data_IF_355585973527
#
_entry.id   IF_355585973527
#
_cell.length_a   1.000
_cell.length_b   1.000
_cell.length_c   1.000
_cell.angle_alpha   90.00
_cell.angle_beta   90.00
_cell.angle_gamma   90.00
#
_symmetry.space_group_name_H-M   'P 1'
#
loop_
_entity.id
_entity.type
_entity.pdbx_description
1 polymer ?
#
# COMPACT_ATOMS: atom_id res chain seq x y z
N UNK A 1 -20.23 -0.95 7.07
CA UNK A 1 -18.40 -1.75 7.42
C UNK A 1 -17.90 -1.21 8.65
N UNK A 2 -18.21 -0.19 9.37
CA UNK A 2 -17.77 0.11 10.87
C UNK A 2 -18.65 -0.70 11.43
N UNK A 3 -19.60 -0.90 11.97
CA UNK A 3 -20.57 -2.69 12.57
C UNK A 3 -19.35 -3.86 12.28
N UNK A 4 -19.32 -4.36 11.23
CA UNK A 4 -18.62 -5.47 10.98
C UNK A 4 -17.32 -4.62 11.52
N UNK A 5 -16.57 -4.06 11.52
CA UNK A 5 -14.78 -3.97 11.90
C UNK A 5 -14.89 -3.61 13.49
N UNK A 6 -15.90 -3.46 14.06
CA UNK A 6 -16.20 -3.08 15.55
C UNK A 6 -16.38 -4.44 15.93
N UNK A 7 -17.32 -5.47 15.68
CA UNK A 7 -17.49 -6.67 16.31
C UNK A 7 -16.28 -7.17 16.07
N UNK A 8 -15.66 -7.36 14.77
CA UNK A 8 -14.34 -7.91 14.41
C UNK A 8 -13.04 -7.77 15.69
N UNK A 9 -13.21 -6.69 15.77
CA UNK A 9 -11.92 -5.75 16.91
C UNK A 9 -12.46 -6.25 18.39
N UNK A 10 -13.55 -6.24 18.46
CA UNK A 10 -14.29 -6.50 19.80
C UNK A 10 -14.47 -7.54 20.38
N UNK A 11 -15.47 -8.38 19.60
CA UNK A 11 -16.10 -9.62 19.97
C UNK A 11 -15.56 -10.79 19.53
N UNK A 12 -14.71 -10.51 18.35
CA UNK A 12 -14.08 -11.47 18.08
C UNK A 12 -12.25 -11.58 18.02
N UNK A 13 -11.99 -10.75 18.21
CA UNK A 13 -9.61 -10.83 18.34
C UNK A 13 -10.11 -9.78 19.55
N UNK A 14 -10.76 -9.76 20.66
CA UNK A 14 -10.27 -9.37 21.81
C UNK A 14 -9.35 -8.00 22.00
N UNK A 15 -9.51 -6.77 21.14
CA UNK A 15 -8.23 -5.96 21.40
C UNK A 15 -8.26 -5.47 22.09
N UNK A 16 -9.01 -5.43 23.29
CA UNK A 16 -9.02 -4.59 24.11
C UNK A 16 -8.01 -5.24 25.40
N UNK A 17 -7.79 -6.62 25.40
CA UNK A 17 -6.58 -7.56 26.12
C UNK A 17 -5.35 -6.85 25.47
N UNK A 18 -4.90 -6.37 24.30
CA UNK A 18 -3.56 -5.88 24.19
C UNK A 18 -3.04 -4.24 25.14
N UNK A 19 -4.22 -3.60 25.58
CA UNK A 19 -4.20 -2.25 26.22
C UNK A 19 -3.21 -3.06 27.90
N UNK A 20 -3.60 -4.54 28.52
CA UNK A 20 -2.71 -5.00 29.30
C UNK A 20 -1.39 -5.26 29.46
N UNK A 21 -0.58 -5.07 27.70
CA UNK A 21 0.63 -5.47 27.44
C UNK A 21 1.69 -4.22 27.68
N UNK A 22 2.67 -4.09 28.03
CA UNK A 22 3.66 -2.95 28.55
C UNK A 22 3.95 -1.49 26.97
N UNK A 23 4.33 -2.40 25.91
CA UNK A 23 4.10 -1.62 24.65
C UNK A 23 2.67 -0.92 24.51
N UNK A 24 2.08 -1.32 25.23
CA UNK A 24 0.02 -0.65 24.44
C UNK A 24 -0.37 0.01 26.16
N UNK A 25 0.09 0.00 26.76
CA UNK A 25 -0.16 0.39 28.40
C UNK A 25 -0.90 2.16 28.53
N UNK A 26 -0.45 2.51 27.62
CA UNK A 26 -0.91 4.13 27.48
C UNK A 26 -2.30 4.26 26.56
N UNK A 27 -2.63 3.15 25.63
CA UNK A 27 -3.79 2.72 24.97
C UNK A 27 -5.10 2.61 25.77
N UNK A 28 -6.32 3.38 25.27
CA UNK A 28 -7.11 1.90 26.03
C UNK A 28 -8.54 1.88 24.91
N UNK A 29 -9.29 1.28 24.79
CA UNK A 29 -10.75 0.79 23.79
C UNK A 29 -11.17 2.04 23.18
N UNK A 30 -11.34 3.35 24.29
CA UNK A 30 -11.36 4.86 23.73
C UNK A 30 -10.70 5.41 22.82
N UNK A 31 -9.45 5.02 23.35
CA UNK A 31 -7.91 5.90 22.21
C UNK A 31 -8.10 5.23 20.67
N UNK A 32 -8.46 3.72 20.57
CA UNK A 32 -8.44 3.11 19.31
C UNK A 32 -9.95 3.59 18.74
N UNK A 33 -10.43 3.36 19.42
CA UNK A 33 -11.72 4.52 18.52
C UNK A 33 -11.72 5.70 18.25
N UNK A 34 -11.05 6.65 19.31
CA UNK A 34 -11.03 8.14 18.43
C UNK A 34 -10.15 8.05 17.21
N UNK A 35 -8.69 6.82 17.33
CA UNK A 35 -8.09 6.69 15.89
C UNK A 35 -8.98 6.30 14.93
N UNK A 36 -9.80 5.19 15.02
CA UNK A 36 -10.66 4.91 14.32
C UNK A 36 -11.69 5.99 13.32
N UNK A 37 -12.34 6.68 14.31
CA UNK A 37 -12.93 7.82 14.03
C UNK A 37 -12.18 8.74 12.91
N UNK A 38 -10.94 9.19 13.57
CA UNK A 38 -10.31 10.21 12.75
C UNK A 38 -9.39 9.17 11.36
N UNK A 39 -9.69 8.25 11.27
CA UNK A 39 -9.20 7.30 10.08
C UNK A 39 -10.61 7.90 8.66
N UNK A 40 -11.57 7.50 9.26
CA UNK A 40 -13.11 7.42 8.79
C UNK A 40 -13.44 8.77 8.21
N UNK A 41 -13.05 9.68 9.19
CA UNK A 41 -13.55 11.04 8.94
C UNK A 41 -12.51 11.34 7.95
N UNK A 42 -11.09 11.50 7.31
CA UNK A 42 -10.09 11.53 6.55
C UNK A 42 -10.21 10.89 5.51
N UNK A 43 -11.16 9.93 5.45
CA UNK A 43 -10.88 8.80 4.50
C UNK A 43 -12.34 9.46 3.80
N UNK A 44 -13.30 9.92 4.99
CA UNK A 44 -14.44 10.08 3.93
C UNK A 44 -14.32 11.43 3.25
N UNK A 45 -13.55 12.60 3.87
CA UNK A 45 -13.48 13.84 3.59
C UNK A 45 -12.78 14.19 2.85
N UNK A 46 -11.22 13.23 2.68
CA UNK A 46 -10.00 13.59 2.14
C UNK A 46 -9.99 12.69 0.73
N UNK A 47 -10.46 11.41 0.45
CA UNK A 47 -10.01 10.37 -0.07
C UNK A 47 -11.51 10.02 -1.16
N UNK A 48 -12.67 10.22 -0.28
CA UNK A 48 -13.23 9.11 -1.16
C UNK A 48 -14.16 9.60 -2.56
N UNK A 49 -14.58 11.50 -1.84
CA UNK A 49 -14.99 11.99 -3.04
C UNK A 49 -13.76 12.55 -4.22
N UNK A 50 -12.88 12.21 -4.15
CA UNK A 50 -11.62 12.50 -5.29
C UNK A 50 -11.46 11.22 -6.09
N UNK A 51 -11.83 9.97 -5.51
CA UNK A 51 -11.01 8.85 -5.69
C UNK A 51 -12.03 8.50 -7.69
N UNK A 52 -12.78 8.69 -8.02
CA UNK A 52 -12.76 8.91 -9.18
C UNK A 52 -12.05 9.96 -10.39
N UNK A 53 -11.70 11.11 -9.74
CA UNK A 53 -10.83 12.18 -10.31
C UNK A 53 -9.55 11.94 -10.10
N UNK A 54 -9.16 11.08 -9.52
CA UNK A 54 -7.62 10.19 -9.26
C UNK A 54 -7.54 9.33 -10.58
N UNK A 55 -8.85 8.68 -10.74
CA UNK A 55 -8.83 7.44 -11.68
C UNK A 55 -8.77 7.74 -13.17
N UNK A 56 -10.08 9.29 -13.13
CA UNK A 56 -9.79 10.18 -14.49
C UNK A 56 -8.85 11.25 -15.07
N UNK A 57 -7.95 11.29 -14.25
CA UNK A 57 -7.23 12.34 -14.55
C UNK A 57 -5.65 11.61 -14.02
N UNK A 58 -5.03 10.87 -14.99
CA UNK A 58 -3.99 9.79 -14.72
C UNK A 58 -2.76 10.54 -14.34
N UNK A 59 -1.45 10.33 -13.45
CA UNK A 59 -0.47 11.05 -13.42
C UNK A 59 0.11 11.48 -14.78
N UNK A 60 0.20 12.72 -15.62
CA UNK A 60 1.11 12.63 -16.45
C UNK A 60 2.43 13.70 -16.89
N UNK A 61 3.27 13.69 -17.44
CA UNK A 61 4.63 14.57 -17.80
C UNK A 61 4.10 16.28 -17.74
N UNK A 62 4.69 16.72 -17.25
CA UNK A 62 5.08 17.86 -17.98
C UNK A 62 6.15 19.01 -17.84
N UNK A 63 6.11 19.52 -19.03
CA UNK A 63 7.56 20.34 -19.05
C UNK A 63 7.37 21.94 -19.08
N UNK A 64 8.37 22.10 -18.71
CA UNK A 64 8.07 23.56 -18.40
C UNK A 64 9.62 24.17 -17.67
N UNK A 65 9.99 25.42 -18.10
CA UNK A 65 11.16 25.68 -17.19
C UNK A 65 11.85 25.27 -16.35
N UNK A 66 11.24 24.70 -15.73
CA UNK A 66 11.95 24.20 -14.44
C UNK A 66 12.37 22.50 -14.73
N UNK A 67 11.68 22.00 -16.08
CA UNK A 67 12.01 20.82 -16.16
C UNK A 67 11.01 19.99 -16.20
N UNK A 68 11.63 18.50 -16.40
CA UNK A 68 10.14 17.44 -16.46
C UNK A 68 9.18 17.34 -15.13
N UNK A 69 8.35 17.08 -14.92
CA UNK A 69 7.85 16.31 -13.69
C UNK A 69 6.52 16.09 -13.62
N UNK A 70 6.09 15.49 -12.98
CA UNK A 70 4.75 14.50 -12.82
C UNK A 70 3.65 15.17 -12.32
N UNK A 71 2.56 15.86 -12.81
CA UNK A 71 1.27 15.94 -12.40
C UNK A 71 0.50 15.45 -12.01
N UNK A 72 0.05 15.87 -10.80
CA UNK A 72 -1.03 14.85 -9.75
C UNK A 72 -2.39 15.81 -9.44
N UNK A 73 -3.18 15.69 -9.78
CA UNK A 73 -4.16 16.35 -8.78
C UNK A 73 -4.21 16.47 -7.76
N UNK A 74 -4.74 17.90 -7.32
CA UNK A 74 -4.44 18.92 -5.99
C UNK A 74 -5.19 17.89 -4.77
N UNK A 75 -5.76 16.97 -5.29
CA UNK A 75 -6.85 16.28 -4.32
C UNK A 75 -5.72 15.21 -3.62
N UNK A 76 -5.24 14.56 -4.61
CA UNK A 76 -3.89 13.23 -4.16
C UNK A 76 -3.13 14.34 -3.44
N UNK A 77 -2.61 15.25 -3.72
CA UNK A 77 -1.48 16.55 -2.70
C UNK A 77 -2.30 16.31 -1.15
N UNK A 78 -3.64 16.84 -1.45
CA UNK A 78 -4.39 17.15 -0.03
C UNK A 78 -4.32 16.15 0.69
N UNK A 79 -4.86 14.93 -0.05
CA UNK A 79 -5.38 13.36 0.92
C UNK A 79 -3.89 13.08 1.38
N UNK A 80 -2.92 12.84 0.88
CA UNK A 80 -1.83 12.07 1.66
C UNK A 80 -1.09 12.86 2.54
N UNK A 81 -1.14 13.89 2.31
CA UNK A 81 -0.56 14.97 3.47
C UNK A 81 -1.60 14.99 4.56
N UNK A 82 -3.09 15.05 4.18
CA UNK A 82 -3.85 14.81 5.75
C UNK A 82 -3.91 13.37 6.04
N UNK A 83 -3.45 11.81 5.23
CA UNK A 83 -2.85 11.40 6.13
C UNK A 83 -1.59 10.96 6.66
N UNK A 84 -0.56 11.89 6.63
CA UNK A 84 0.94 12.17 7.35
C UNK A 84 0.42 12.54 8.13
N UNK A 85 -0.42 13.92 8.19
CA UNK A 85 -0.42 14.70 9.10
C UNK A 85 -1.44 13.91 10.16
N UNK A 86 -1.93 12.66 10.17
CA UNK A 86 -3.13 12.17 11.38
C UNK A 86 -1.99 11.23 11.88
N UNK A 87 -0.88 11.04 11.88
CA UNK A 87 0.70 10.13 12.18
C UNK A 87 0.53 8.56 11.90
N UNK A 88 -0.49 8.18 10.89
CA UNK A 88 -0.78 6.87 10.38
C UNK A 88 0.70 6.96 9.46
N UNK A 89 1.41 7.51 9.13
CA UNK A 89 2.79 6.73 8.62
C UNK A 89 3.26 6.00 9.76
N UNK A 90 3.54 6.46 10.77
CA UNK A 90 4.02 5.75 12.02
C UNK A 90 3.53 5.24 12.91
N UNK A 91 2.29 4.53 12.84
CA UNK A 91 1.12 4.50 13.98
C UNK A 91 1.89 3.53 14.73
N UNK A 92 2.38 2.53 14.52
CA UNK A 92 3.48 1.30 15.17
C UNK A 92 4.43 1.88 15.39
N UNK A 93 4.79 2.90 15.00
CA UNK A 93 6.37 3.35 15.49
C UNK A 93 6.35 3.48 17.27
N UNK A 94 7.46 3.41 17.86
CA UNK A 94 7.91 4.05 18.98
C UNK A 94 7.61 5.44 19.30
N UNK A 95 7.06 6.12 20.41
CA UNK A 95 7.02 7.78 20.23
C UNK A 95 8.19 8.42 19.98
N UNK A 96 9.61 8.02 20.30
CA UNK A 96 11.13 9.07 19.87
C UNK A 96 10.95 9.02 18.73
N UNK A 97 10.27 7.81 17.65
CA UNK A 97 10.25 8.51 16.30
C UNK A 97 8.91 8.94 15.54
N UNK A 98 8.34 9.75 16.33
CA UNK A 98 6.95 10.43 16.79
C UNK A 98 5.74 8.89 16.02
N UNK A 99 5.70 8.45 16.41
CA UNK A 99 5.03 7.05 16.40
C UNK A 99 4.01 7.25 17.62
N UNK A 100 3.00 6.09 17.51
CA UNK A 100 1.92 6.36 18.87
C UNK A 100 1.80 5.35 18.78
N UNK A 101 2.88 4.16 18.58
CA UNK A 101 2.85 2.36 19.58
C UNK A 101 1.52 2.34 19.44
N UNK A 102 0.98 2.10 18.51
CA UNK A 102 -0.19 1.41 18.21
C UNK A 102 -0.29 0.25 17.90
N UNK A 103 -1.06 -1.13 18.03
CA UNK A 103 -1.32 -2.35 17.78
C UNK A 103 -1.14 -2.68 16.04
N UNK A 104 -0.97 -3.27 15.63
CA UNK A 104 -0.97 -3.40 14.28
C UNK A 104 -2.14 -3.57 13.48
N UNK A 105 -3.43 -4.25 14.51
CA UNK A 105 -4.65 -4.59 14.38
C UNK A 105 -5.20 -3.06 14.53
N UNK A 106 -4.71 -2.25 15.07
CA UNK A 106 -5.62 -0.90 14.92
C UNK A 106 -5.13 0.28 13.87
N UNK A 107 -3.88 -0.59 13.71
CA UNK A 107 -3.70 0.40 12.45
C UNK A 107 -3.72 -0.04 10.94
N UNK A 108 -3.87 -1.27 10.74
CA UNK A 108 -4.68 -2.29 9.94
C UNK A 108 -6.28 -1.82 9.34
N UNK A 109 -6.34 -1.91 10.78
CA UNK A 109 -7.93 -1.98 10.77
C UNK A 109 -8.51 0.54 10.57
N UNK A 110 -7.58 1.04 10.72
CA UNK A 110 -7.28 2.34 10.18
C UNK A 110 -7.38 2.39 9.22
N UNK A 111 -6.16 1.86 8.41
CA UNK A 111 -6.14 1.52 6.98
C UNK A 111 -7.25 1.15 5.84
N UNK A 112 -7.96 0.26 6.85
CA UNK A 112 -9.31 -0.22 5.81
C UNK A 112 -10.10 0.99 5.30
N UNK A 113 -10.12 2.16 6.27
CA UNK A 113 -10.93 3.56 5.75
C UNK A 113 -10.45 3.82 4.59
N UNK A 114 -9.34 3.66 4.45
CA UNK A 114 -8.31 5.09 3.28
C UNK A 114 -8.42 4.00 1.86
N UNK A 115 -7.73 2.26 2.42
CA UNK A 115 -8.02 1.63 0.91
C UNK A 115 -9.52 1.62 0.30
N UNK A 116 -10.87 1.49 1.29
CA UNK A 116 -11.92 1.47 0.51
C UNK A 116 -12.43 2.87 0.48
N UNK A 117 -11.79 3.61 0.56
CA UNK A 117 -11.84 5.46 -0.08
C UNK A 117 -11.60 5.71 -1.27
N UNK A 118 -10.15 5.37 -1.34
CA UNK A 118 -9.04 5.13 -2.87
C UNK A 118 -7.75 4.65 -2.42
N UNK A 119 -7.80 3.56 -2.76
CA UNK A 119 -6.71 2.45 -2.65
C UNK A 119 -5.41 2.93 -3.76
N UNK A 120 -5.65 3.76 -4.73
CA UNK A 120 -5.28 4.47 -5.59
C UNK A 120 -4.15 5.91 -5.06
N UNK A 121 -4.97 6.49 -4.31
CA UNK A 121 -4.38 7.44 -3.25
C UNK A 121 -3.51 7.07 -2.06
N UNK A 122 -4.36 6.20 -1.19
CA UNK A 122 -3.43 5.21 -0.58
C UNK A 122 -2.08 4.87 -0.54
N UNK A 123 -1.75 4.39 -1.86
CA UNK A 123 -0.60 3.59 -2.39
C UNK A 123 1.03 4.46 -1.95
N UNK A 124 0.77 5.87 -1.76
CA UNK A 124 1.83 6.72 -1.71
C UNK A 124 2.67 5.98 0.05
N UNK A 125 1.42 6.40 0.76
CA UNK A 125 1.85 6.06 1.82
C UNK A 125 1.84 4.98 2.72
N UNK A 126 1.25 3.89 2.03
CA UNK A 126 1.59 2.38 2.42
C UNK A 126 3.23 2.19 1.70
N UNK A 127 3.57 2.36 0.65
CA UNK A 127 4.95 2.31 0.35
C UNK A 127 5.76 3.27 1.22
N UNK A 128 5.51 4.26 1.60
CA UNK A 128 6.38 4.92 2.47
C UNK A 128 6.43 4.47 4.44
N UNK A 129 5.59 4.44 4.78
CA UNK A 129 5.41 3.66 5.64
C UNK A 129 6.28 1.94 5.96
N UNK A 130 5.88 1.73 4.79
CA UNK A 130 6.84 0.10 4.87
C UNK A 130 8.49 0.27 4.12
N UNK A 131 8.77 1.65 3.63
CA UNK A 131 10.56 1.99 3.22
C UNK A 131 10.64 2.31 4.78
N UNK A 132 10.56 3.19 5.51
CA UNK A 132 10.97 3.80 6.88
C UNK A 132 10.71 2.66 7.39
N UNK A 133 10.00 1.27 7.94
CA UNK A 133 9.93 0.44 8.93
C UNK A 133 10.93 -0.52 8.63
N UNK A 134 11.25 -0.46 6.71
CA UNK A 134 12.67 -1.58 6.15
C UNK A 134 13.62 -0.16 7.37
N UNK A 135 14.37 0.32 7.04
CA UNK A 135 14.95 1.41 7.18
C UNK A 135 15.16 0.93 9.12
N UNK A 136 13.89 1.24 9.73
CA UNK A 136 13.97 0.74 10.92
C UNK A 136 14.73 -0.52 11.25
N UNK A 137 14.48 -1.67 10.79
CA UNK A 137 14.82 -2.82 11.33
C UNK A 137 16.47 -3.04 10.96
N UNK A 138 16.81 -2.15 9.46
CA UNK A 138 17.99 -2.65 8.96
C UNK A 138 19.15 -1.46 8.85
N UNK A 139 18.60 -0.52 8.93
CA UNK A 139 19.36 0.86 8.78
C UNK A 139 20.39 1.31 9.86
N UNK A 140 21.17 1.47 9.80
CA UNK A 140 22.49 2.03 10.55
C UNK A 140 21.38 3.20 11.67
N UNK A 141 22.25 3.61 13.10
CA UNK A 141 21.57 4.73 13.55
C UNK A 141 21.33 5.86 13.31
N UNK A 142 22.30 6.25 12.07
CA UNK A 142 21.66 7.51 10.99
C UNK A 142 21.23 7.75 10.00
N UNK A 143 20.95 6.39 9.74
CA UNK A 143 19.87 6.03 8.20
C UNK A 143 18.92 6.40 8.93
N UNK A 144 18.26 5.56 9.71
CA UNK A 144 16.99 5.80 10.72
C UNK A 144 16.75 7.20 11.00
N UNK A 145 17.60 7.68 11.83
CA UNK A 145 17.27 9.34 11.82
C UNK A 145 17.12 10.35 10.60
N UNK A 146 18.15 10.38 9.73
CA UNK A 146 18.04 10.92 8.26
C UNK A 146 17.14 10.09 7.45
N UNK A 147 16.32 9.20 7.41
CA UNK A 147 15.73 8.74 6.23
C UNK A 147 14.38 8.23 7.20
N UNK A 148 13.96 7.42 7.56
CA UNK A 148 13.14 6.52 8.56
C UNK A 148 12.06 7.55 9.10
N UNK A 149 12.75 8.88 9.97
CA UNK A 149 12.07 9.49 10.81
C UNK A 149 11.64 10.62 9.86
N UNK A 150 12.47 10.97 8.48
CA UNK A 150 11.28 12.30 7.63
C UNK A 150 10.79 11.64 6.89
N UNK A 151 10.78 10.25 6.82
CA UNK A 151 9.60 9.62 6.14
C UNK A 151 8.32 9.08 6.90
N UNK A 152 8.27 8.93 8.24
CA UNK A 152 7.33 9.07 9.17
C UNK A 152 6.72 9.95 9.93
N UNK A 153 7.73 11.37 9.36
CA UNK A 153 6.96 12.38 9.35
C UNK A 153 6.19 13.21 8.57
N UNK A 154 6.48 12.15 7.19
CA UNK A 154 5.56 12.68 5.79
C UNK A 154 6.37 13.56 5.37
N UNK A 155 7.35 14.24 5.64
CA UNK A 155 8.53 15.02 4.81
C UNK A 155 8.42 14.69 3.79
N UNK A 156 9.46 13.53 3.23
CA UNK A 156 9.71 12.56 2.26
C UNK A 156 8.86 11.28 2.58
N UNK A 157 8.88 10.86 0.72
CA UNK A 157 7.99 9.88 0.70
C UNK A 157 9.10 8.52 -0.10
N UNK A 158 8.66 7.33 0.14
CA UNK A 158 9.60 6.50 -0.03
C UNK A 158 8.65 4.94 -1.07
N UNK A 159 9.40 4.50 -1.37
CA UNK A 159 9.45 3.75 -2.71
C UNK A 159 10.66 2.16 -2.67
N UNK A 160 10.06 1.24 -3.01
CA UNK A 160 10.81 0.16 -3.82
C UNK A 160 10.81 -0.08 -4.87
N UNK A 161 12.16 -0.39 -5.26
CA UNK A 161 12.71 -0.48 -6.50
C UNK A 161 13.29 -2.04 -7.20
N UNK A 162 12.66 -2.70 -6.52
CA UNK A 162 12.97 -4.41 -7.18
C UNK A 162 12.88 -4.81 -8.92
N UNK A 163 12.13 -4.45 -9.31
CA UNK A 163 11.89 -5.25 -11.13
C UNK A 163 12.68 -4.28 -11.72
N UNK A 164 13.14 -4.93 -13.10
CA UNK A 164 13.63 -4.48 -14.23
C UNK A 164 12.78 -4.94 -15.81
N UNK A 165 12.97 -4.26 -16.54
CA UNK A 165 12.71 -4.94 -17.87
C UNK A 165 12.37 -6.49 -18.27
N UNK A 166 12.90 -6.82 -17.81
CA UNK A 166 14.39 -8.57 -17.83
C UNK A 166 13.65 -9.14 -16.41
N UNK A 167 13.47 -8.58 -15.40
CA UNK A 167 13.45 -9.12 -14.49
C UNK A 167 12.09 -8.59 -13.20
N UNK A 168 11.15 -9.71 -12.91
CA UNK A 168 10.01 -9.26 -12.20
C UNK A 168 9.97 -10.84 -11.51
N UNK A 169 9.46 -11.54 -11.35
CA UNK A 169 9.21 -12.78 -10.55
C UNK A 169 10.60 -13.63 -10.28
N UNK A 170 11.72 -13.68 -11.11
CA UNK A 170 12.91 -13.93 -10.72
C UNK A 170 13.49 -12.79 -10.70
N UNK A 171 14.11 -12.61 -9.36
CA UNK A 171 15.18 -11.46 -9.28
C UNK A 171 16.49 -11.88 -9.53
N UNK A 172 16.94 -12.94 -9.68
CA UNK A 172 18.44 -13.72 -9.94
C UNK A 172 18.62 -12.65 -11.32
N UNK A 173 18.17 -12.08 -12.05
CA UNK A 173 18.17 -11.49 -13.49
C UNK A 173 17.93 -9.99 -13.47
N UNK A 174 18.56 -9.60 -12.43
CA UNK A 174 18.65 -8.29 -11.84
C UNK A 174 19.76 -7.86 -12.44
N UNK A 175 19.86 -6.92 -13.60
CA UNK A 175 21.35 -6.22 -13.97
C UNK A 175 21.54 -4.67 -13.64
N UNK A 176 20.73 -4.11 -12.56
CA UNK A 176 21.35 -2.91 -12.08
C UNK A 176 22.66 -3.61 -11.06
N UNK A 177 23.82 -2.58 -11.60
CA UNK A 177 25.16 -2.62 -11.06
C UNK A 177 25.41 -1.56 -9.85
N UNK A 178 25.88 -1.66 -9.02
CA UNK A 178 26.52 -0.95 -7.98
C UNK A 178 28.06 -0.99 -7.75
N UNK A 179 28.64 -0.11 -7.62
CA UNK A 179 29.80 0.36 -7.64
C UNK A 179 30.59 0.78 -6.42
N UNK A 180 31.42 0.71 -5.34
CA UNK A 180 31.56 0.93 -4.01
C UNK A 180 32.42 2.24 -4.66
N UNK A 181 32.15 3.85 -4.14
CA UNK A 181 32.78 4.66 -4.10
C UNK A 181 33.74 5.11 -3.11
N UNK A 182 32.91 5.41 -2.04
CA UNK A 182 33.45 5.98 -0.39
C UNK A 182 32.75 4.91 0.48
N UNK A 183 33.80 4.46 1.11
CA UNK A 183 33.47 2.96 2.00
C UNK A 183 33.45 4.00 3.41
N UNK A 184 33.80 4.99 3.55
CA UNK A 184 34.02 5.89 5.16
C UNK A 184 32.36 6.90 5.01
N UNK A 185 31.51 6.67 3.89
CA UNK A 185 30.46 7.94 3.90
C UNK A 185 29.48 8.12 5.23
N UNK A 186 29.37 8.86 5.88
CA UNK A 186 28.72 8.79 7.04
C UNK A 186 27.47 8.25 7.25
N UNK A 187 26.48 8.74 5.77
CA UNK A 187 25.36 8.02 5.51
C UNK A 187 25.42 6.33 5.93
N UNK A 188 26.20 5.80 5.25
CA UNK A 188 26.51 4.29 4.80
C UNK A 188 28.07 4.21 3.79
N UNK A 189 28.28 3.13 3.72
CA UNK A 189 29.62 2.67 2.43
C UNK A 189 28.28 3.49 0.92
N UNK A 190 28.60 4.13 0.47
CA UNK A 190 28.40 4.86 -0.99
C UNK A 190 28.99 4.75 -2.30
N UNK A 191 28.17 4.11 -2.94
CA UNK A 191 27.54 3.54 -3.87
C UNK A 191 27.19 4.33 -5.58
N UNK A 192 27.63 4.22 -6.43
CA UNK A 192 27.05 4.52 -7.55
C UNK A 192 26.24 3.47 -8.51
N UNK A 193 25.22 3.91 -8.81
CA UNK A 193 24.44 2.77 -9.30
C UNK A 193 23.98 3.19 -10.20
N UNK A 194 23.79 2.21 -11.46
CA UNK A 194 23.31 1.90 -13.08
C UNK A 194 22.72 0.92 -13.25
N UNK A 195 21.48 1.45 -14.04
CA UNK A 195 20.64 0.24 -14.28
C UNK A 195 19.16 0.91 -15.01
N UNK A 196 18.25 -0.18 -14.77
CA UNK A 196 16.91 0.48 -15.01
C UNK A 196 16.18 -0.47 -14.17
N UNK A 197 15.24 0.28 -13.59
CA UNK A 197 13.93 0.04 -12.19
C UNK A 197 12.54 0.06 -13.32
N UNK A 198 11.58 -0.96 -13.08
CA UNK A 198 10.39 -0.80 -14.21
C UNK A 198 9.35 -0.94 -13.07
N UNK A 199 8.04 -0.51 -13.49
CA UNK A 199 7.32 -1.06 -12.26
C UNK A 199 7.16 -0.03 -10.95
N UNK A 200 7.55 1.05 -10.80
CA UNK A 200 8.07 1.55 -9.88
C UNK A 200 6.41 2.97 -9.32
N UNK A 201 5.58 2.18 -8.78
CA UNK A 201 5.11 2.97 -7.83
C UNK A 201 5.69 3.96 -6.71
N UNK A 202 4.53 5.20 -7.12
CA UNK A 202 5.38 6.38 -6.46
C UNK A 202 6.77 6.84 -6.53
N UNK A 203 7.07 6.59 -8.33
CA UNK A 203 8.90 6.57 -8.00
C UNK A 203 8.78 8.09 -8.79
N UNK A 204 8.03 8.50 -9.01
CA UNK A 204 8.32 10.25 -8.99
C UNK A 204 6.98 11.07 -8.81
N UNK A 205 7.20 12.34 -8.09
CA UNK A 205 5.96 13.02 -7.88
C UNK A 205 6.77 14.36 -6.82
N UNK A 206 5.57 15.42 -6.79
CA UNK A 206 5.77 16.86 -6.21
C UNK A 206 5.17 16.46 -5.24
N UNK A 207 4.63 15.59 -3.85
CA UNK A 207 3.77 15.31 -2.74
C UNK A 207 4.84 16.54 -1.70
N UNK A 208 5.73 15.54 -1.87
CA UNK A 208 6.89 15.77 -0.89
C UNK A 208 8.02 16.61 -1.88
N UNK A 209 8.77 17.17 -0.54
CA UNK A 209 10.11 17.47 -1.30
C UNK A 209 11.53 16.60 -1.72
N UNK A 210 11.27 15.54 -1.20
CA UNK A 210 12.01 14.02 -2.02
C UNK A 210 11.64 12.81 -1.52
N UNK A 211 11.70 12.56 -2.80
CA UNK A 211 11.60 10.60 -2.79
C UNK A 211 12.94 9.39 -2.12
N UNK A 212 12.60 8.46 -1.75
CA UNK A 212 13.83 7.69 -1.05
C UNK A 212 13.09 6.75 -1.74
N UNK A 213 14.31 6.09 -2.62
CA UNK A 213 13.63 4.65 -2.92
C UNK A 213 14.68 3.86 -2.56
N UNK A 214 13.97 3.00 -2.23
CA UNK A 214 14.85 1.26 -1.59
C UNK A 214 15.01 0.47 -2.98
N UNK A 215 16.49 0.86 -3.24
CA UNK A 215 17.02 -0.04 -4.62
C UNK A 215 17.39 -1.22 -4.22
N UNK A 216 17.38 -2.78 -5.02
CA UNK A 216 17.73 -3.66 -5.28
C UNK A 216 18.92 -3.72 -6.21
N UNK A 217 20.23 -3.89 -6.12
CA UNK A 217 21.19 -3.78 -7.40
C UNK A 217 22.69 -4.77 -6.58
N UNK A 218 23.03 -5.46 -8.16
CA UNK A 218 24.18 -6.20 -7.59
C UNK A 218 25.90 -5.73 -7.47
N UNK A 219 26.53 -5.93 -6.30
CA UNK A 219 27.85 -5.33 -6.39
C UNK A 219 28.73 -6.43 -6.84
N UNK A 220 29.22 -5.95 -7.33
CA UNK A 220 30.85 -6.91 -8.57
C UNK A 220 31.12 -7.32 -7.45
N UNK A 221 31.53 -9.03 -8.19
CA UNK A 221 32.27 -9.85 -6.85
C UNK A 221 34.01 -9.14 -6.87
N UNK A 222 34.88 -9.59 -6.51
CA UNK A 222 36.89 -9.67 -6.76
C UNK A 222 36.90 -9.52 -7.95
N UNK A 223 36.58 -10.36 -8.82
CA UNK A 223 36.52 -10.34 -10.39
C UNK A 223 36.23 -9.14 -11.58
N UNK A 224 35.35 -8.54 -10.45
CA UNK A 224 34.36 -7.10 -11.25
C UNK A 224 33.38 -7.54 -12.15
N UNK A 225 33.16 -9.11 -11.58
CA UNK A 225 31.60 -9.63 -12.54
C UNK A 225 30.52 -9.75 -11.32
N UNK A 226 29.14 -9.36 -11.84
CA UNK A 226 28.08 -9.01 -11.05
C UNK A 226 27.86 -11.09 -10.55
N UNK A 227 27.74 -11.01 -9.53
CA UNK A 227 27.59 -12.36 -8.33
C UNK A 227 26.54 -13.27 -8.56
N UNK A 228 26.37 -14.66 -9.41
CA UNK A 228 25.18 -15.64 -9.76
C UNK A 228 23.95 -15.41 -8.81
N UNK A 229 22.86 -15.23 -8.91
CA UNK A 229 21.59 -15.47 -8.50
C UNK A 229 21.36 -14.50 -7.85
N UNK A 230 20.99 -14.80 -6.62
CA UNK A 230 19.74 -13.70 -5.65
C UNK A 230 21.03 -13.23 -4.18
N UNK A 231 22.09 -14.17 -3.96
CA UNK A 231 23.02 -13.72 -2.87
C UNK A 231 24.01 -12.52 -3.49
N UNK A 232 24.23 -12.29 -4.87
CA UNK A 232 24.75 -10.55 -5.04
C UNK A 232 23.97 -9.69 -5.15
N UNK A 233 22.42 -9.76 -4.70
CA UNK A 233 21.75 -8.91 -4.80
C UNK A 233 21.97 -8.01 -3.18
N UNK A 234 21.78 -6.62 -3.28
CA UNK A 234 22.44 -5.58 -1.86
C UNK A 234 20.91 -4.79 -2.17
N UNK A 235 20.81 -4.07 -0.66
CA UNK A 235 20.06 -2.86 -0.88
C UNK A 235 20.35 -1.99 -0.62
N UNK A 236 20.19 -0.09 -1.46
CA UNK A 236 20.65 1.07 -1.39
C UNK A 236 19.35 1.78 -1.21
N UNK A 237 19.83 3.07 0.00
CA UNK A 237 18.86 3.85 0.00
C UNK A 237 19.62 4.95 -1.21
N UNK A 238 18.52 5.34 -2.05
CA UNK A 238 18.79 6.12 -3.22
C UNK A 238 17.83 7.39 -2.87
N UNK A 239 18.22 8.44 -2.90
CA UNK A 239 17.89 9.66 -2.43
C UNK A 239 17.21 10.13 -3.79
N UNK A 240 15.83 11.09 -4.34
CA UNK A 240 15.88 11.87 -5.22
C UNK A 240 16.75 13.32 -5.66
N UNK A 241 16.55 13.54 -4.11
CA UNK A 241 17.44 14.88 -4.07
C UNK A 241 18.47 14.36 -2.81
N UNK A 242 20.09 14.92 -3.05
CA UNK A 242 20.98 14.46 -2.08
C UNK A 242 20.87 14.99 -0.47
N UNK A 243 21.43 14.60 0.19
CA UNK A 243 21.07 15.01 1.59
C UNK A 243 22.43 15.25 2.18
N UNK A 244 22.50 15.75 3.61
CA UNK A 244 23.73 15.46 4.25
C UNK A 244 23.17 14.98 5.73
N UNK A 245 24.45 14.58 6.54
CA UNK A 245 23.99 13.71 7.62
C UNK A 245 22.85 14.42 8.40
N UNK A 246 22.28 15.63 8.71
CA UNK A 246 21.25 16.43 9.66
C UNK A 246 19.94 16.80 8.31
N UNK A 247 19.68 15.46 7.03
CA UNK A 247 18.67 15.54 6.53
C UNK A 247 18.19 17.06 5.83
N UNK A 248 19.44 17.57 5.82
CA UNK A 248 19.23 18.90 4.74
C UNK A 248 19.26 18.36 3.30
N UNK A 249 18.44 19.14 2.26
CA UNK A 249 18.62 19.08 0.90
C UNK A 249 19.97 19.97 0.52
N UNK A 250 20.73 19.00 -0.05
CA UNK A 250 22.01 19.37 -0.73
C UNK A 250 21.93 20.66 -1.84
N UNK A 251 20.53 20.70 -2.45
CA UNK A 251 20.30 21.03 -4.05
C UNK A 251 20.23 20.19 -5.18
N UNK A 252 21.95 19.36 -4.52
CA UNK A 252 21.82 18.33 -6.05
C UNK A 252 20.40 17.02 -6.41
N UNK A 253 20.76 17.54 -7.38
CA UNK A 253 19.42 16.52 -7.71
C UNK A 253 20.55 14.89 -8.37
N UNK A 254 20.05 14.26 -7.41
CA UNK A 254 20.50 12.59 -7.83
C UNK A 254 20.10 12.05 -9.50
N UNK A 255 21.12 11.36 -9.67
CA UNK A 255 21.02 10.40 -11.10
C UNK A 255 19.86 9.80 -11.34
N UNK A 256 18.95 10.30 -10.82
CA UNK A 256 17.54 9.03 -10.97
C UNK A 256 16.64 9.95 -12.15
N UNK A 257 16.22 9.32 -12.94
CA UNK A 257 15.89 9.98 -14.84
C UNK A 257 14.89 9.14 -14.20
N UNK A 258 13.19 9.87 -14.66
CA UNK A 258 12.49 9.48 -14.84
C UNK A 258 12.38 9.57 -16.34
N UNK A 259 12.07 8.20 -16.85
CA UNK A 259 12.45 7.77 -18.69
C UNK A 259 10.62 7.34 -18.81
N UNK A 260 9.52 6.91 -18.55
CA UNK A 260 8.64 7.48 -18.72
C UNK A 260 7.61 6.74 -17.06
N UNK A 261 6.38 6.82 -17.70
CA UNK A 261 5.11 6.20 -16.72
C UNK A 261 4.24 5.53 -17.65
N UNK A 262 4.20 4.26 -16.63
CA UNK A 262 3.32 3.09 -17.74
C UNK A 262 1.45 3.44 -16.99
N UNK A 263 0.75 3.19 -18.23
CA UNK A 263 -0.80 3.31 -17.90
C UNK A 263 -1.26 2.35 -17.67
N UNK A 264 -1.92 2.37 -16.82
CA UNK A 264 -2.55 1.01 -15.70
C UNK A 264 -3.82 0.49 -16.26
N UNK A 265 -4.76 -0.34 -15.90
CA UNK A 265 -5.69 -0.69 -15.99
C UNK A 265 -6.20 0.12 -14.93
N UNK A 266 -5.90 -0.55 -13.40
CA UNK A 266 -6.44 0.28 -12.67
C UNK A 266 -5.08 1.04 -11.54
N UNK A 267 -5.67 1.66 -10.57
CA UNK A 267 -4.58 2.28 -9.42
C UNK A 267 -3.77 2.94 -10.44
N UNK A 268 -4.92 4.04 -11.26
CA UNK A 268 -4.30 4.69 -11.44
C UNK A 268 -3.64 6.47 -11.51
N UNK A 269 -4.71 6.52 -10.35
CA UNK A 269 -4.42 7.69 -9.57
C UNK A 269 -2.72 7.61 -8.68
N UNK A 270 -2.45 6.38 -8.59
CA UNK A 270 -0.64 6.26 -8.27
C UNK A 270 0.30 6.46 -9.46
N UNK A 271 0.98 6.82 -9.70
CA UNK A 271 2.36 7.03 -10.21
C UNK A 271 3.24 5.57 -10.70
N UNK A 272 3.21 5.18 -11.92
CA UNK A 272 4.12 3.93 -11.64
C UNK A 272 5.29 4.36 -12.98
N UNK A 273 6.70 4.39 -12.21
CA UNK A 273 7.64 5.01 -13.29
C UNK A 273 8.67 3.57 -14.06
N UNK A 274 9.09 4.21 -15.11
CA UNK A 274 10.34 3.47 -15.37
C UNK A 274 11.48 4.35 -14.87
N UNK A 275 12.22 3.85 -13.92
CA UNK A 275 13.32 4.93 -13.75
C UNK A 275 14.60 4.61 -14.00
N UNK A 276 15.54 5.35 -14.87
CA UNK A 276 17.20 5.14 -15.11
C UNK A 276 18.04 5.41 -14.04
N UNK A 277 19.05 5.07 -13.86
CA UNK A 277 19.90 5.34 -12.51
C UNK A 277 21.24 5.50 -13.38
N UNK A 278 21.99 6.60 -13.78
CA UNK A 278 23.10 6.77 -13.80
C UNK A 278 23.17 7.45 -15.55
N UNK A 279 22.36 7.77 -15.79
CA UNK A 279 22.12 8.62 -17.34
C UNK A 279 23.27 9.72 -17.90
N UNK A 280 23.67 10.52 -16.67
CA UNK A 280 24.48 11.39 -16.82
C UNK A 280 25.78 10.91 -16.46
N UNK A 281 26.13 9.39 -16.60
CA UNK A 281 27.03 8.88 -16.52
C UNK A 281 28.14 8.88 -15.61
N UNK A 282 27.25 9.06 -14.07
CA UNK A 282 28.46 9.49 -12.89
C UNK A 282 27.90 7.90 -12.26
N UNK A 283 26.60 7.52 -12.36
CA UNK A 283 25.90 6.77 -12.02
C UNK A 283 25.27 7.47 -10.57
N UNK A 284 23.68 6.91 -10.04
CA UNK A 284 23.21 7.37 -8.77
C UNK A 284 23.71 7.16 -7.49
N UNK A 285 23.74 8.16 -6.65
CA UNK A 285 24.18 7.91 -5.35
C UNK A 285 23.43 6.90 -4.68
N UNK A 286 23.86 5.91 -4.08
CA UNK A 286 23.12 5.18 -3.37
C UNK A 286 23.74 4.65 -1.77
N UNK A 287 23.48 4.73 -0.64
CA UNK A 287 23.78 4.01 0.24
C UNK A 287 23.71 2.82 1.19
N UNK A 288 24.46 2.12 1.30
CA UNK A 288 23.96 0.30 1.65
C UNK A 288 23.76 0.37 2.68
N UNK A 289 21.95 -0.63 2.93
CA UNK A 289 21.58 -0.74 3.77
C UNK A 289 21.73 -2.40 4.12
N UNK A 290 22.35 -2.46 5.57
CA UNK A 290 22.30 -3.60 5.98
C UNK A 290 24.01 -3.95 5.26
N UNK A 291 24.07 -5.41 4.88
CA UNK A 291 25.48 -5.89 4.28
C UNK A 291 25.34 -6.40 3.05
N UNK A 292 26.46 -6.34 1.80
CA UNK A 292 26.39 -6.43 0.46
C UNK A 292 26.18 -8.37 0.70
N UNK A 293 24.89 -8.35 0.17
CA UNK A 293 24.50 -9.57 -0.25
C UNK A 293 23.06 -9.73 0.22
N UNK A 294 22.66 -9.20 1.17
CA UNK A 294 21.68 -9.33 1.95
C UNK A 294 20.00 -8.23 1.54
N UNK A 295 20.55 -7.69 0.38
CA UNK A 295 19.31 -6.80 0.15
C UNK A 295 17.84 -7.55 -0.10
N UNK A 296 18.25 -9.20 -0.74
CA UNK A 296 16.97 -9.51 -0.72
C UNK A 296 16.16 -9.74 0.39
N UNK A 297 17.17 -9.93 1.64
CA UNK A 297 16.56 -10.67 2.97
C UNK A 297 16.08 -9.32 3.78
N UNK A 298 16.45 -7.90 3.92
CA UNK A 298 15.90 -6.67 3.73
C UNK A 298 15.25 -6.25 3.15
N UNK A 299 14.60 -7.02 1.85
CA UNK A 299 13.87 -6.06 0.98
C UNK A 299 12.12 -6.93 1.80
N UNK A 300 12.58 -8.51 1.98
CA UNK A 300 11.12 -9.00 2.61
C UNK A 300 10.67 -8.52 3.68
N UNK A 301 11.12 -8.05 4.84
CA UNK A 301 10.39 -7.09 5.73
C UNK A 301 9.54 -6.32 5.79
N UNK A 302 9.54 -5.11 4.57
CA UNK A 302 8.96 -4.45 3.60
C UNK A 302 8.12 -5.22 3.13
N UNK A 303 8.35 -6.16 1.71
CA UNK A 303 7.78 -7.33 1.36
C UNK A 303 6.15 -8.00 2.18
N UNK A 304 6.59 -8.72 3.20
CA UNK A 304 5.72 -8.77 3.77
C UNK A 304 4.92 -8.58 4.74
N UNK A 305 5.07 -6.80 5.77
CA UNK A 305 4.20 -6.07 5.44
C UNK A 305 3.14 -5.54 4.66
N UNK A 306 3.89 -5.39 2.80
CA UNK A 306 3.04 -5.23 2.02
C UNK A 306 2.32 -6.19 1.70
N UNK A 307 2.52 -7.20 1.84
CA UNK A 307 1.38 -7.90 1.50
C UNK A 307 0.22 -7.92 2.25
N UNK A 308 0.07 -7.98 3.31
CA UNK A 308 -0.70 -8.06 4.63
C UNK A 308 -1.84 -6.65 4.00
N UNK A 309 -1.19 -5.40 4.12
CA UNK A 309 -1.29 -4.29 3.47
C UNK A 309 -2.43 -4.21 1.85
N UNK A 310 -1.76 -5.00 0.92
CA UNK A 310 -2.10 -5.23 -0.47
C UNK A 310 -3.43 -6.14 -0.26
N UNK A 311 -3.06 -7.18 0.20
CA UNK A 311 -4.48 -8.16 0.60
C UNK A 311 -6.08 -7.26 1.29
N UNK A 312 -5.58 -6.47 2.22
CA UNK A 312 -6.46 -5.75 2.76
C UNK A 312 -7.01 -4.64 1.92
N UNK A 313 -6.27 -3.76 0.91
CA UNK A 313 -6.96 -3.09 -0.26
C UNK A 313 -7.83 -3.97 -1.14
N UNK A 314 -7.80 -4.99 -1.39
CA UNK A 314 -8.14 -6.08 -1.83
C UNK A 314 -9.43 -6.33 -1.79
N UNK A 315 -9.52 -6.44 -0.22
CA UNK A 315 -10.89 -7.14 0.62
C UNK A 315 -11.47 -5.31 0.49
N UNK A 316 -10.81 -4.03 0.66
CA UNK A 316 -11.90 -2.82 0.54
C UNK A 316 -12.58 -2.39 -0.74
N UNK A 317 -11.77 -2.51 -1.80
CA UNK A 317 -11.84 -2.65 -2.79
C UNK A 317 -13.82 -3.49 -3.35
N UNK A 318 -13.23 -4.65 -3.11
CA UNK A 318 -14.49 -5.78 -2.58
C UNK A 318 -16.08 -5.36 -1.84
N UNK A 319 -15.10 -5.17 -0.84
CA UNK A 319 -15.73 -4.38 0.40
C UNK A 319 -16.94 -2.89 -0.12
N UNK A 320 -16.05 -1.87 -0.84
CA UNK A 320 -16.77 -1.05 -1.76
C UNK A 320 -17.74 -1.21 -2.64
N UNK A 321 -17.60 -2.12 -3.35
CA UNK A 321 -18.43 -2.76 -4.70
C UNK A 321 -19.60 -3.43 -3.73
N UNK A 322 -19.31 -4.30 -3.25
CA UNK A 322 -20.54 -4.75 -2.17
C UNK A 322 -21.61 -3.79 -2.09
N UNK A 323 -20.82 -3.00 -0.98
CA UNK A 323 -21.86 -1.75 -0.43
C UNK A 323 -22.67 -0.89 -1.65
N UNK A 324 -21.93 -0.88 -2.86
CA UNK A 324 -22.36 0.48 -3.86
C UNK A 324 -23.71 -0.74 -4.47
N UNK A 325 -23.42 -1.86 -4.52
CA UNK A 325 -24.42 -2.90 -5.14
C UNK A 325 -25.43 -3.28 -4.61
N UNK A 326 -25.20 -3.31 -2.86
CA UNK A 326 -26.51 -3.70 -2.01
C UNK A 326 -27.70 -2.36 -1.91
N UNK A 327 -26.88 -1.05 -2.03
CA UNK A 327 -27.74 0.32 -1.86
C UNK A 327 -28.56 -0.08 -3.62
N UNK A 328 -27.77 -0.40 -4.30
CA UNK A 328 -28.49 -0.06 -5.69
C UNK A 328 -29.98 -1.19 -5.77
N UNK A 329 -29.25 -2.91 -5.42
CA UNK A 329 -30.30 -3.46 -5.11
C UNK A 329 -31.53 -3.31 -4.50
N UNK A 330 -31.26 -2.19 -3.22
CA UNK A 330 -32.43 -1.98 -2.15
C UNK A 330 -33.52 -1.31 -3.32
N UNK A 331 -32.95 -0.20 -4.09
CA UNK A 331 -33.60 1.14 -4.59
C UNK A 331 -33.96 0.51 -5.72
N UNK A 332 -33.34 -0.66 -6.88
CA UNK A 332 -34.10 -0.05 -8.13
C UNK A 332 -35.30 -1.42 -8.07
N UNK A 333 -36.17 -0.59 -8.88
CA UNK A 333 -37.52 -1.40 -8.92
C UNK A 333 -36.88 -2.09 -10.25
N UNK A 334 -37.33 -3.30 -10.46
CA UNK A 334 -37.51 -4.70 -11.39
C UNK A 334 -38.05 -6.06 -11.16
N UNK A 335 -39.07 -6.41 -11.95
CA UNK A 335 -39.57 -7.91 -11.95
C UNK A 335 -40.67 -7.68 -11.05
N UNK A 336 -41.17 -9.06 -10.96
CA UNK A 336 -42.19 -9.11 -10.29
C UNK A 336 -41.92 -10.27 -8.98
N UNK A 337 -42.75 -10.70 -8.21
CA UNK A 337 -42.63 -12.19 -8.04
C UNK A 337 -43.22 -13.08 -8.10
N UNK A 338 -42.41 -14.19 -8.61
CA UNK A 338 -43.12 -15.42 -9.23
C UNK A 338 -44.06 -15.88 -8.08
N UNK A 339 -45.42 -16.34 -8.90
CA UNK A 339 -46.11 -16.96 -8.32
C UNK A 339 -46.46 -18.59 -8.57
N UNK A 340 -47.21 -19.10 -8.04
CA UNK A 340 -48.03 -20.82 -8.92
C UNK A 340 -48.26 -20.66 -10.14
N UNK A 341 -49.12 -19.68 -10.32
CA UNK A 341 -49.43 -19.62 -11.72
C UNK A 341 -48.70 -18.24 -12.40
N UNK A 342 -47.34 -18.85 -11.95
CA UNK A 342 -46.27 -17.16 -13.23
C UNK A 342 -46.26 -16.30 -12.33
N UNK A 343 -45.77 -14.85 -13.11
CA UNK A 343 -45.80 -13.62 -13.08
C UNK A 343 -46.76 -12.54 -13.11
N UNK A 344 -47.60 -12.49 -12.00
CA UNK A 344 -48.73 -11.44 -12.00
C UNK A 344 -47.98 -9.83 -12.56
N UNK A 345 -49.03 -9.72 -13.98
CA UNK A 345 -48.20 -8.46 -14.68
C UNK A 345 -49.18 -7.35 -13.88
N UNK A 346 -49.86 -7.23 -13.43
CA UNK A 346 -50.84 -6.69 -12.84
C UNK A 346 -50.25 -5.90 -11.42
N UNK A 347 -49.46 -6.95 -10.59
CA UNK A 347 -48.70 -6.30 -9.49
C UNK A 347 -47.43 -5.26 -9.74
N UNK A 348 -47.13 -4.60 -8.51
CA UNK A 348 -45.86 -3.70 -8.99
C UNK A 348 -44.45 -4.25 -9.09
N UNK A 349 -43.82 -3.74 -9.58
CA UNK A 349 -42.77 -3.84 -9.57
C UNK A 349 -41.73 -4.33 -7.99
N UNK A 350 -41.04 -4.93 -7.82
CA UNK A 350 -39.96 -4.98 -6.73
C UNK A 350 -38.65 -4.57 -6.71
N UNK A 351 -38.40 -3.84 -5.42
CA UNK A 351 -36.67 -3.81 -5.19
C UNK A 351 -35.74 -5.13 -5.63
N UNK A 352 -34.73 -5.34 -6.55
CA UNK A 352 -34.23 -6.44 -6.84
C UNK A 352 -33.59 -7.21 -5.65
N UNK A 353 -33.01 -6.91 -4.56
CA UNK A 353 -32.90 -7.50 -3.50
C UNK A 353 -33.66 -8.45 -3.52
N UNK A 354 -34.96 -8.48 -3.58
CA UNK A 354 -36.19 -9.23 -3.28
C UNK A 354 -36.26 -10.73 -4.18
N UNK A 355 -35.36 -10.54 -4.85
CA UNK A 355 -34.75 -11.99 -5.82
C UNK A 355 -33.52 -12.62 -5.69
N UNK A 356 -34.36 -14.01 -5.40
CA UNK A 356 -33.49 -14.81 -4.69
C UNK A 356 -31.91 -14.73 -6.31
N UNK A 357 -31.58 -14.61 -7.09
CA UNK A 357 -30.38 -14.94 -7.60
C UNK A 357 -29.62 -13.20 -7.37
N UNK A 358 -30.35 -12.10 -7.30
CA UNK A 358 -29.48 -11.49 -6.61
C UNK A 358 -29.14 -11.00 -5.00
N UNK A 359 -29.90 -12.01 -4.00
CA UNK A 359 -29.25 -12.09 -2.70
C UNK A 359 -28.28 -13.25 -2.89
N UNK A 360 -28.48 -14.25 -3.63
CA UNK A 360 -27.14 -15.13 -3.56
C UNK A 360 -25.35 -14.48 -4.16
N UNK A 361 -25.97 -13.43 -5.73
CA UNK A 361 -24.62 -12.85 -5.47
C UNK A 361 -24.36 -11.45 -4.72
N UNK A 362 -25.31 -11.06 -3.61
CA UNK A 362 -25.14 -9.99 -2.66
C UNK A 362 -24.26 -11.00 -1.30
N UNK A 363 -24.96 -12.16 -1.06
CA UNK A 363 -24.51 -12.82 0.10
C UNK A 363 -23.15 -13.62 -0.13
N UNK A 364 -22.94 -13.77 -1.72
CA UNK A 364 -21.30 -14.45 -2.26
C UNK A 364 -20.56 -13.06 -1.66
N UNK A 365 -20.51 -12.27 -2.30
CA UNK A 365 -19.66 -10.52 -2.00
C UNK A 365 -19.57 -10.51 -0.57
N UNK A 366 -20.56 -10.43 0.16
CA UNK A 366 -20.83 -10.24 1.61
C UNK A 366 -19.87 -11.35 2.62
N UNK A 367 -19.80 -12.17 2.13
CA UNK A 367 -19.19 -13.53 2.60
C UNK A 367 -17.69 -13.26 2.31
N UNK A 368 -17.05 -12.95 1.23
CA UNK A 368 -15.90 -12.80 0.60
C UNK A 368 -15.08 -11.88 1.37
N UNK A 369 -16.00 -10.58 0.95
CA UNK A 369 -15.23 -9.24 1.88
C UNK A 369 -15.19 -9.36 3.19
N UNK A 370 -16.46 -9.65 3.92
CA UNK A 370 -16.04 -9.67 5.95
C UNK A 370 -15.31 -10.87 5.98
N UNK A 371 -15.40 -12.26 5.44
CA UNK A 371 -14.17 -13.19 5.72
C UNK A 371 -12.88 -12.66 4.88
N UNK A 372 -12.37 -12.03 4.26
CA UNK A 372 -11.36 -11.22 3.61
C UNK A 372 -10.71 -10.27 4.98
N UNK A 373 -11.81 -9.58 5.21
CA UNK A 373 -11.46 -8.51 6.15
C UNK A 373 -10.97 -9.33 7.71
N UNK A 374 -11.74 -10.07 8.12
CA UNK A 374 -11.60 -10.89 9.47
C UNK A 374 -10.09 -11.73 9.33
N UNK A 375 -9.83 -12.10 7.94
CA UNK A 375 -8.42 -12.65 8.16
C UNK A 375 -7.21 -11.88 7.96
N UNK A 376 -7.52 -10.56 7.02
CA UNK A 376 -6.25 -9.76 7.36
C UNK A 376 -6.22 -9.03 8.69
N UNK A 377 -7.26 -8.49 9.57
CA UNK A 377 -7.16 -8.24 10.61
C UNK A 377 -6.52 -9.13 12.19
N UNK A 378 -6.82 -10.44 11.45
CA UNK A 378 -6.48 -12.25 12.46
C UNK A 378 -4.69 -11.69 11.96
N UNK A 379 -4.12 -11.71 10.66
CA UNK A 379 -2.74 -11.70 10.45
C UNK A 379 -2.40 -10.26 10.88
N UNK A 380 -2.74 -9.08 11.41
CA UNK A 380 -2.46 -8.27 11.69
C UNK A 380 -2.46 -8.28 13.10
N UNK A 381 -3.28 -8.56 14.03
CA UNK A 381 -3.38 -9.31 15.62
C UNK A 381 -2.42 -10.34 15.88
N UNK A 382 -1.80 -11.32 14.96
CA UNK A 382 -1.13 -12.29 15.04
C UNK A 382 0.70 -11.46 14.58
N UNK A 383 0.79 -10.18 14.02
CA UNK A 383 2.38 -9.23 13.90
C UNK A 383 2.32 -8.74 15.74
N UNK A 384 1.16 -8.22 15.92
CA UNK A 384 1.17 -7.74 17.15
C UNK A 384 1.24 -9.23 18.35
N UNK A 385 1.21 -10.56 18.37
CA UNK A 385 1.26 -11.44 18.86
C UNK A 385 2.65 -11.13 18.99
N UNK A 386 3.12 -11.48 17.64
CA UNK A 386 4.90 -11.53 17.26
C UNK A 386 5.88 -10.69 18.00
N UNK A 387 5.03 -9.47 18.07
CA UNK A 387 5.83 -8.51 18.76
C UNK A 387 5.97 -8.31 20.57
N UNK A 388 5.16 -8.67 20.50
CA UNK A 388 4.86 -8.29 22.26
C UNK A 388 3.96 -8.94 23.10
N UNK A 389 3.80 -10.87 22.51
CA UNK A 389 3.20 -11.11 23.31
C UNK A 389 3.74 -12.50 23.52
N UNK A 390 3.67 -13.75 24.85
CA UNK A 390 4.11 -15.06 25.27
C UNK A 390 4.43 -16.09 23.85
N UNK A 391 3.15 -15.64 23.38
CA UNK A 391 3.05 -17.35 21.98
C UNK A 391 4.48 -16.63 20.72
N UNK A 392 4.95 -15.83 20.72
CA UNK A 392 6.27 -15.39 19.56
C UNK A 392 6.20 -16.08 18.38
N UNK A 393 6.57 -17.14 18.75
CA UNK A 393 7.31 -18.68 18.14
C UNK A 393 6.30 -19.31 16.96
N UNK A 394 4.56 -19.48 18.02
CA UNK A 394 3.57 -20.43 17.13
C UNK A 394 2.99 -18.94 16.25
N UNK A 395 2.98 -17.63 16.32
CA UNK A 395 2.54 -16.72 15.98
C UNK A 395 3.06 -16.70 14.29
N UNK A 396 4.41 -16.28 14.61
CA UNK A 396 5.51 -16.69 13.68
C UNK A 396 5.27 -17.79 12.38
N UNK A 397 4.99 -19.05 13.34
CA UNK A 397 4.92 -20.30 12.32
C UNK A 397 2.77 -20.18 11.52
N UNK A 398 2.15 -19.59 12.11
CA UNK A 398 0.91 -19.00 11.64
C UNK A 398 1.10 -18.21 11.00
N UNK A 399 1.64 -17.31 10.54
CA UNK A 399 2.29 -16.10 10.04
C UNK A 399 3.01 -16.47 8.86
N UNK A 400 3.77 -16.99 8.76
CA UNK A 400 4.50 -17.68 7.49
C UNK A 400 3.78 -18.35 6.59
N UNK A 401 2.31 -19.44 6.79
CA UNK A 401 1.17 -19.57 6.41
C UNK A 401 0.38 -18.58 5.96
N UNK A 402 -0.11 -18.13 6.94
CA UNK A 402 -1.39 -16.91 6.53
C UNK A 402 -0.96 -15.58 5.73
N UNK A 403 0.43 -15.52 5.54
CA UNK A 403 0.89 -14.14 4.63
C UNK A 403 0.79 -14.44 3.08
N UNK A 404 0.96 -15.31 2.38
CA UNK A 404 0.66 -15.72 1.26
C UNK A 404 -0.84 -16.05 0.68
N UNK A 405 -1.73 -16.39 1.52
CA UNK A 405 -2.81 -16.87 1.75
C UNK A 405 -3.43 -14.88 1.49
N UNK A 406 -3.33 -14.75 2.82
CA UNK A 406 -3.84 -12.89 2.96
C UNK A 406 -3.47 -12.17 1.54
N UNK A 407 -2.52 -12.22 1.10
CA UNK A 407 -2.55 -11.45 -0.46
C UNK A 407 -3.40 -11.90 -1.32
N UNK A 408 -3.38 -13.32 -1.98
CA UNK A 408 -3.75 -14.40 -2.75
C UNK A 408 -5.26 -14.37 -2.60
N UNK A 409 -5.68 -14.77 -1.72
CA UNK A 409 -6.70 -15.03 -1.74
C UNK A 409 -7.98 -13.81 -1.41
N UNK A 410 -7.83 -12.48 -1.25
CA UNK A 410 -8.23 -11.76 -1.56
C UNK A 410 -8.50 -11.25 -2.58
N UNK A 411 -7.30 -10.80 -3.82
CA UNK A 411 -7.05 -10.84 -4.39
C UNK A 411 -7.90 -11.60 -5.70
N UNK A 412 -8.31 -12.72 -5.66
CA UNK A 412 -8.64 -13.25 -6.30
C UNK A 412 -10.76 -13.57 -5.84
N UNK A 413 -10.97 -13.26 -4.71
CA UNK A 413 -12.42 -13.69 -4.12
C UNK A 413 -12.73 -12.18 -4.44
N UNK A 414 -12.45 -11.30 -3.94
CA UNK A 414 -12.71 -9.55 -3.87
C UNK A 414 -13.05 -9.05 -5.14
N UNK A 415 -12.04 -9.71 -6.41
CA UNK A 415 -12.53 -8.90 -7.60
C UNK A 415 -13.77 -9.88 -8.24
N UNK A 416 -13.81 -11.23 -8.03
CA UNK A 416 -15.02 -12.03 -7.75
C UNK A 416 -16.78 -10.98 -7.14
N UNK A 417 -16.07 -10.51 -5.82
CA UNK A 417 -17.12 -9.89 -5.61
C UNK A 417 -17.45 -8.84 -6.33
N UNK A 418 -16.40 -8.24 -7.33
CA UNK A 418 -16.42 -6.72 -8.11
C UNK A 418 -17.38 -7.26 -9.02
N UNK A 419 -16.93 -7.96 -9.53
CA UNK A 419 -17.73 -8.83 -11.01
C UNK A 419 -19.11 -8.90 -10.91
N UNK A 420 -19.76 -9.57 -9.25
CA UNK A 420 -21.09 -9.44 -9.01
C UNK A 420 -21.39 -8.59 -9.09
N UNK A 421 -20.89 -7.44 -8.04
CA UNK A 421 -21.25 -6.20 -8.29
C UNK A 421 -21.59 -5.26 -9.82
N UNK A 422 -20.95 -5.52 -10.31
CA UNK A 422 -21.01 -5.59 -12.37
C UNK A 422 -22.70 -5.92 -12.35
N UNK A 423 -22.49 -7.02 -12.13
CA UNK A 423 -23.80 -7.86 -12.76
C UNK A 423 -25.01 -7.52 -11.80
N UNK A 424 -25.06 -7.33 -10.62
CA UNK A 424 -25.91 -6.57 -9.71
C UNK A 424 -26.90 -5.30 -10.68
N UNK A 425 -25.63 -4.25 -10.99
CA UNK A 425 -26.62 -3.35 -11.54
C UNK A 425 -26.94 -3.51 -12.66
N UNK A 426 -26.42 -4.87 -13.49
CA UNK A 426 -26.80 -4.63 -14.76
C UNK A 426 -25.96 -3.86 -15.83
N UNK A 427 -26.70 -3.33 -16.92
CA UNK A 427 -26.30 -2.25 -18.03
C UNK A 427 -25.85 -0.68 -16.97
N UNK A 428 -26.06 -0.89 -16.14
CA UNK A 428 -25.10 0.29 -15.82
C UNK A 428 -24.30 0.37 -14.78
N UNK A 429 -23.90 -1.31 -14.25
CA UNK A 429 -22.80 -1.68 -13.94
C UNK A 429 -21.57 -1.54 -14.83
N UNK A 430 -22.12 -1.60 -16.40
CA UNK A 430 -20.74 -1.29 -17.45
C UNK A 430 -21.00 -0.12 -17.86
N UNK A 431 -21.36 0.98 -17.33
CA UNK A 431 -20.82 2.13 -17.67
C UNK A 431 -20.08 3.00 -16.75
N UNK A 432 -19.25 4.19 -16.80
CA UNK A 432 -18.67 4.95 -16.38
C UNK A 432 -19.56 5.72 -15.29
N UNK A 433 -20.65 5.64 -15.50
CA UNK A 433 -21.74 6.45 -14.31
C UNK A 433 -21.99 6.20 -12.67
N UNK A 434 -21.29 4.53 -12.71
CA UNK A 434 -20.99 4.08 -11.63
C UNK A 434 -20.06 3.60 -11.19
N UNK A 435 -19.53 3.76 -9.67
CA UNK A 435 -18.06 3.19 -9.54
C UNK A 435 -17.64 1.93 -9.17
N UNK A 436 -18.57 0.93 -9.85
CA UNK A 436 -18.53 -0.44 -9.63
C UNK A 436 -17.16 -0.80 -10.50
N UNK A 437 -17.14 -0.52 -11.76
CA UNK A 437 -16.60 -0.30 -12.82
C UNK A 437 -14.84 -0.28 -12.90
N UNK A 438 -14.93 0.90 -11.71
CA UNK A 438 -13.36 1.51 -11.34
C UNK A 438 -13.07 0.53 -10.30
N UNK A 439 -13.98 0.01 -9.26
CA UNK A 439 -13.46 -0.87 -7.71
C UNK A 439 -12.88 -2.17 -8.99
N UNK A 440 -13.53 -2.68 -9.63
CA UNK A 440 -13.43 -4.24 -10.35
C UNK A 440 -11.97 -3.69 -10.82
N UNK A 441 -11.57 -2.99 -11.95
CA UNK A 441 -10.56 -2.54 -12.39
C UNK A 441 -8.90 -1.93 -11.45
N UNK A 442 -9.46 -1.55 -10.36
CA UNK A 442 -8.45 -1.47 -9.43
C UNK A 442 -7.81 -2.48 -8.53
N UNK A 443 -8.83 -3.55 -8.35
CA UNK A 443 -8.86 -5.10 -8.23
C UNK A 443 -8.34 -5.90 -8.79
N UNK A 444 -8.61 -5.78 -9.55
CA UNK A 444 -7.37 -6.76 -10.90
C UNK A 444 -6.00 -6.83 -10.52
#
# INVERSE_FOLDING_TARGET
MRDTLDFLLNDWLHVEQLTARPRFAEHSTETFAAVLDTCERIARDKFAPFNRLADTQEPHIVSDSGGERVHLPQATHDATLAYAESGMLAAAQDYEFGGMQLPCVIEMAGNAFFSKASVAMGGYAMLTSGNASLLMAHGTPLQREVFAKNEFAGRWFGTMCLSEPQAGSSLSDVATRAELEDEGDPLGPRYRLTGNKMWISGGEHEITENIIHLVLAKVPGPDGKPVPGTRGISLFIVPKWLVNERAELTGERNDVALAGLNHKLGYRGTTNCLLNLGEKGRGAVGYLVGKVGDGLRCMFHMMNEARIGVGLGAVMLGYAGYEASLEYARQRPQGRPMTAAGKDSASPQRPIIEHADVRRMLLAQKSYVEGGLALELYCARLVDELHTGDAAAEAQAVLDVLIPIAKSWPSEWCLEANSLAIQVLGGYGYTRDFPVEQYWRDNR
#
